data_IF_938684085412
#
_entry.id   IF_938684085412
#
_cell.length_a   1.000
_cell.length_b   1.000
_cell.length_c   1.000
_cell.angle_alpha   90.00
_cell.angle_beta   90.00
_cell.angle_gamma   90.00
#
_symmetry.space_group_name_H-M   'P 1'
#
loop_
_entity.id
_entity.type
_entity.pdbx_description
1 polymer ?
#
# COMPACT_ATOMS: atom_id res chain seq x y z
N UNK A 1 -8.65 70.69 -7.67
CA UNK A 1 -9.94 69.97 -7.50
C UNK A 1 -9.67 68.57 -6.75
N UNK A 2 -9.64 67.82 -5.76
CA UNK A 2 -10.66 68.00 -4.28
C UNK A 2 -11.30 66.29 -5.05
N UNK A 3 -10.89 65.55 -4.28
CA UNK A 3 -11.61 64.67 -3.41
C UNK A 3 -11.97 63.28 -4.17
N UNK A 4 -12.29 61.82 -4.12
CA UNK A 4 -12.10 61.24 -2.87
C UNK A 4 -11.53 60.07 -2.87
N UNK A 5 -11.31 59.14 -1.09
CA UNK A 5 -11.05 58.23 -1.41
C UNK A 5 -12.38 57.47 -0.75
N UNK A 6 -12.42 56.04 -1.23
CA UNK A 6 -13.49 55.13 -0.89
C UNK A 6 -13.17 54.38 -0.55
N UNK A 7 -12.70 53.86 0.55
CA UNK A 7 -12.22 52.33 1.04
C UNK A 7 -13.76 51.88 1.58
N UNK A 8 -14.01 50.68 1.16
CA UNK A 8 -14.79 49.41 1.89
C UNK A 8 -14.07 48.39 2.66
N UNK A 9 -14.28 48.52 4.16
CA UNK A 9 -13.71 47.51 4.55
C UNK A 9 -15.14 46.76 4.84
N UNK A 10 -15.25 45.49 4.79
CA UNK A 10 -16.34 44.74 5.09
C UNK A 10 -15.60 43.58 5.99
N UNK A 11 -16.07 44.07 7.44
CA UNK A 11 -15.58 43.08 8.29
C UNK A 11 -16.87 42.28 8.47
N UNK A 12 -16.42 40.30 8.35
CA UNK A 12 -17.93 39.50 8.78
C UNK A 12 -16.89 38.85 10.25
N UNK A 13 -17.53 39.16 11.18
CA UNK A 13 -17.00 38.48 12.49
C UNK A 13 -17.03 37.41 12.15
N UNK A 14 -16.33 36.17 12.81
CA UNK A 14 -16.10 34.60 13.23
C UNK A 14 -17.66 33.79 13.61
N UNK A 15 -17.72 33.04 12.77
CA UNK A 15 -18.87 31.89 13.47
C UNK A 15 -17.72 30.71 13.15
N UNK A 16 -17.51 30.52 14.12
CA UNK A 16 -16.75 28.75 14.61
C UNK A 16 -17.88 28.03 14.58
N UNK A 17 -17.68 27.36 13.05
CA UNK A 17 -18.56 25.87 12.79
C UNK A 17 -18.08 25.18 13.46
N UNK A 18 -18.16 24.85 14.82
CA UNK A 18 -18.25 23.75 15.60
C UNK A 18 -18.86 22.17 14.84
N UNK A 19 -17.75 21.88 13.91
CA UNK A 19 -18.05 20.66 13.26
C UNK A 19 -17.91 19.94 14.16
N UNK A 20 -19.31 18.91 14.81
CA UNK A 20 -19.55 17.95 14.71
C UNK A 20 -19.71 16.72 13.69
N UNK A 21 -18.30 16.78 13.48
CA UNK A 21 -17.99 15.22 12.64
C UNK A 21 -17.00 14.68 13.67
N UNK A 22 -18.51 13.77 14.88
CA UNK A 22 -18.97 12.73 15.07
C UNK A 22 -18.07 11.93 14.42
N UNK A 23 -17.12 10.76 14.57
CA UNK A 23 -16.70 10.29 13.78
C UNK A 23 -17.22 8.64 14.22
N UNK A 24 -18.45 8.85 13.14
CA UNK A 24 -18.68 7.08 12.88
C UNK A 24 -17.77 5.86 12.83
N UNK A 25 -16.62 6.32 13.19
CA UNK A 25 -15.64 5.18 13.31
C UNK A 25 -15.82 5.00 15.11
N UNK A 26 -16.06 3.59 15.72
CA UNK A 26 -15.98 3.43 17.16
C UNK A 26 -14.21 4.02 17.20
N UNK A 27 -13.93 4.87 18.36
CA UNK A 27 -12.77 4.94 18.98
C UNK A 27 -11.74 3.71 18.60
N UNK A 28 -10.69 3.19 17.89
CA UNK A 28 -10.49 2.32 17.63
C UNK A 28 -10.27 1.71 19.39
N UNK A 29 -10.75 0.39 19.96
CA UNK A 29 -10.50 0.61 21.28
C UNK A 29 -8.82 -0.26 21.60
N UNK A 30 -8.60 0.37 22.21
CA UNK A 30 -6.51 -0.19 22.10
C UNK A 30 -6.56 -1.50 22.10
N UNK A 31 -6.63 -2.37 21.93
CA UNK A 31 -6.90 -3.58 22.17
C UNK A 31 -5.27 -3.71 23.21
N UNK A 32 -5.55 -4.12 24.58
CA UNK A 32 -4.10 -4.35 25.77
C UNK A 32 -4.10 -5.88 25.09
N UNK A 33 -4.28 -6.71 23.51
CA UNK A 33 -3.40 -8.12 23.83
C UNK A 33 -2.48 -7.73 22.18
N UNK A 34 -1.82 -9.05 22.58
CA UNK A 34 -0.58 -9.21 21.42
C UNK A 34 -1.52 -8.33 19.81
N UNK A 35 -0.15 -7.51 19.80
CA UNK A 35 -0.78 -7.16 18.17
C UNK A 35 -0.03 -8.15 16.81
N UNK A 36 0.97 -8.85 17.07
CA UNK A 36 0.66 -9.85 16.13
C UNK A 36 0.27 -11.30 16.67
N UNK A 37 0.97 -12.45 15.76
CA UNK A 37 0.10 -13.44 16.27
C UNK A 37 0.71 -14.38 17.60
N UNK A 38 1.77 -14.23 17.58
CA UNK A 38 3.20 -15.00 18.57
C UNK A 38 3.35 -14.15 19.10
N UNK A 39 4.37 -14.42 20.19
CA UNK A 39 5.53 -14.04 20.78
C UNK A 39 6.72 -14.52 21.06
N UNK A 40 8.00 -13.78 21.18
CA UNK A 40 8.86 -14.36 21.17
C UNK A 40 9.07 -14.57 22.85
N UNK A 41 9.75 -15.68 22.87
CA UNK A 41 10.08 -16.23 24.55
C UNK A 41 11.25 -15.26 25.45
N UNK A 42 11.94 -14.32 24.20
CA UNK A 42 12.77 -13.36 24.65
C UNK A 42 12.07 -12.16 25.78
N UNK A 43 10.57 -12.18 25.38
CA UNK A 43 9.76 -11.06 25.79
C UNK A 43 9.21 -10.35 24.81
N UNK A 44 8.51 -9.27 24.13
CA UNK A 44 7.55 -8.71 23.66
C UNK A 44 8.96 -7.93 22.70
N UNK A 45 8.24 -8.05 21.41
CA UNK A 45 9.53 -7.23 20.63
C UNK A 45 9.24 -6.14 21.14
N UNK A 46 10.37 -5.13 21.14
CA UNK A 46 10.65 -3.82 20.79
C UNK A 46 10.18 -2.93 19.74
N UNK A 47 8.82 -1.83 20.02
CA UNK A 47 8.55 -0.99 19.02
C UNK A 47 9.76 -0.61 18.24
N UNK A 48 9.84 -1.36 17.31
CA UNK A 48 11.19 -1.34 15.84
C UNK A 48 10.85 0.06 15.08
N UNK A 49 11.97 0.75 14.47
CA UNK A 49 11.85 1.53 14.37
C UNK A 49 10.81 2.34 13.53
N UNK A 50 9.81 1.28 13.10
CA UNK A 50 8.50 1.21 12.31
C UNK A 50 7.41 2.23 12.73
N UNK A 51 6.99 1.72 14.19
CA UNK A 51 6.56 3.22 15.43
C UNK A 51 7.00 4.46 14.88
N UNK A 52 8.02 4.90 15.03
CA UNK A 52 8.45 6.02 14.67
C UNK A 52 8.08 6.89 13.43
N UNK A 53 7.62 6.07 12.25
CA UNK A 53 7.03 6.26 11.30
C UNK A 53 5.70 5.79 11.26
N UNK A 54 4.71 5.70 12.53
CA UNK A 54 3.46 5.28 12.43
C UNK A 54 2.78 6.09 11.50
N UNK A 55 2.08 5.74 10.64
CA UNK A 55 1.35 6.47 9.77
C UNK A 55 1.99 6.56 7.85
N UNK A 56 3.41 5.66 7.64
CA UNK A 56 4.07 5.63 6.65
C UNK A 56 3.25 4.50 5.85
N UNK A 57 3.07 4.91 4.54
CA UNK A 57 2.90 3.73 3.60
C UNK A 57 3.73 2.88 3.43
N UNK A 58 3.67 1.50 3.50
CA UNK A 58 4.69 0.49 3.00
C UNK A 58 4.77 -0.19 2.04
N UNK A 59 4.94 0.26 0.88
CA UNK A 59 4.19 -0.05 -0.14
C UNK A 59 5.00 -1.93 -0.10
N UNK A 60 4.11 -2.66 -0.98
CA UNK A 60 4.48 -4.23 -1.29
C UNK A 60 5.06 -4.42 -2.43
N UNK A 61 5.52 -4.49 -3.23
CA UNK A 61 6.26 -4.86 -4.71
C UNK A 61 6.11 -5.95 -4.68
N UNK A 62 5.22 -7.24 -5.67
CA UNK A 62 4.92 -8.00 -6.08
C UNK A 62 6.35 -8.44 -6.43
N UNK A 63 7.11 -9.01 -6.55
CA UNK A 63 7.97 -9.87 -7.08
C UNK A 63 9.47 -9.23 -7.11
N UNK A 64 9.51 -8.03 -6.17
CA UNK A 64 10.71 -6.98 -5.93
C UNK A 64 11.20 -6.53 -5.20
N UNK A 65 10.34 -6.00 -4.29
CA UNK A 65 10.48 -6.07 -2.55
C UNK A 65 9.08 -6.11 -2.10
N UNK A 66 8.65 -7.77 -1.13
CA UNK A 66 7.94 -7.67 -0.21
C UNK A 66 7.88 -6.96 0.68
N UNK A 67 6.77 -6.22 1.32
CA UNK A 67 6.97 -5.74 2.36
C UNK A 67 6.79 -6.43 3.70
N UNK A 68 7.84 -6.39 4.95
CA UNK A 68 7.40 -7.81 5.98
C UNK A 68 6.40 -7.64 6.65
N UNK A 69 5.14 -6.46 6.84
CA UNK A 69 4.82 -6.03 7.50
C UNK A 69 3.35 -5.94 6.82
N UNK A 70 2.50 -6.41 7.83
CA UNK A 70 0.91 -6.61 7.38
C UNK A 70 0.39 -4.79 7.07
N UNK A 71 -0.71 -4.29 6.29
CA UNK A 71 -1.20 -3.02 6.21
C UNK A 71 -2.02 -2.13 7.51
N UNK A 72 -1.79 -3.15 8.16
CA UNK A 72 -2.59 -3.00 9.86
C UNK A 72 -4.25 -3.11 9.64
N UNK A 73 -4.77 -3.19 11.08
CA UNK A 73 -5.73 -3.54 11.08
C UNK A 73 -7.05 -1.94 10.61
N UNK A 74 -8.32 -2.67 10.01
CA UNK A 74 -8.84 -0.96 9.01
C UNK A 74 -8.53 -0.10 8.29
N UNK A 75 -6.96 -0.68 7.81
CA UNK A 75 -6.31 -0.41 6.70
C UNK A 75 -6.64 -0.69 5.30
N UNK A 76 -6.81 0.28 4.07
CA UNK A 76 -6.70 -0.27 3.08
C UNK A 76 -5.66 0.38 2.09
N UNK A 77 -4.87 -0.42 1.37
CA UNK A 77 -4.21 0.07 1.14
C UNK A 77 -4.04 -0.38 -1.07
N UNK A 78 -4.15 0.48 -2.11
CA UNK A 78 -4.06 0.38 -2.96
C UNK A 78 -2.87 0.54 -3.84
N UNK A 79 -2.19 -0.71 -4.63
CA UNK A 79 -0.82 -0.40 -5.46
C UNK A 79 -0.85 -0.42 -6.30
N UNK A 80 -0.29 0.51 -7.05
CA UNK A 80 -0.59 0.29 -8.72
C UNK A 80 0.82 0.20 -9.57
N UNK A 81 1.42 -0.84 -10.55
CA UNK A 81 2.87 -0.72 -10.64
C UNK A 81 2.41 -1.11 -12.06
N UNK A 82 3.44 -0.51 -12.99
CA UNK A 82 4.11 -0.45 -14.40
C UNK A 82 5.52 -1.32 -14.34
N UNK A 83 5.42 -2.26 -14.82
CA UNK A 83 6.97 -3.04 -14.84
C UNK A 83 7.30 -3.23 -16.71
N UNK A 84 8.59 -3.31 -17.56
CA UNK A 84 8.83 -3.13 -18.56
C UNK A 84 10.35 -4.71 -18.52
N UNK A 85 10.00 -5.47 -19.61
CA UNK A 85 10.73 -6.47 -19.53
C UNK A 85 11.15 -6.07 -21.18
N UNK A 86 12.68 -6.43 -21.28
CA UNK A 86 13.01 -6.27 -22.78
C UNK A 86 14.48 -7.08 -22.39
N UNK A 87 13.97 -8.63 -23.41
CA UNK A 87 14.77 -10.09 -23.48
C UNK A 87 15.11 -9.96 -25.27
N UNK A 88 16.23 -10.28 -25.31
CA UNK A 88 16.53 -10.84 -26.77
C UNK A 88 18.30 -11.38 -27.00
N UNK A 89 17.20 -12.49 -27.69
CA UNK A 89 18.33 -13.81 -27.73
C UNK A 89 18.35 -14.28 -29.30
N UNK A 90 19.15 -14.57 -29.30
CA UNK A 90 19.27 -15.27 -31.52
C UNK A 90 18.89 -14.84 -32.29
N UNK A 91 18.54 -13.07 -32.55
CA UNK A 91 18.09 -12.11 -33.49
C UNK A 91 16.12 -12.06 -33.23
N UNK A 92 16.17 -13.06 -32.14
CA UNK A 92 14.79 -12.63 -31.74
C UNK A 92 14.44 -11.47 -30.13
N UNK A 93 13.75 -10.33 -30.29
CA UNK A 93 13.48 -8.95 -29.75
C UNK A 93 11.96 -9.82 -28.99
N UNK A 94 11.67 -9.50 -27.47
CA UNK A 94 10.71 -9.33 -26.76
C UNK A 94 10.85 -8.76 -25.63
N UNK A 95 9.23 -7.97 -25.96
CA UNK A 95 9.40 -6.87 -25.35
C UNK A 95 8.10 -6.90 -24.32
N UNK A 96 8.14 -6.72 -22.95
CA UNK A 96 6.49 -6.90 -22.40
C UNK A 96 6.43 -5.66 -21.57
N UNK A 97 5.08 -5.30 -21.73
CA UNK A 97 4.83 -4.34 -20.89
C UNK A 97 3.56 -4.76 -19.72
N UNK A 98 4.20 -4.72 -18.38
CA UNK A 98 2.72 -5.21 -17.26
C UNK A 98 2.44 -3.94 -16.76
N UNK A 99 0.67 -3.61 -17.04
CA UNK A 99 0.17 -2.96 -16.72
C UNK A 99 -1.36 -3.62 -16.39
N UNK A 100 -2.27 -2.47 -15.56
CA UNK A 100 -2.61 -1.87 -14.68
C UNK A 100 -1.41 -3.22 -13.50
N UNK A 101 -0.24 -3.07 -12.90
CA UNK A 101 -0.39 -4.47 -11.68
C UNK A 101 -0.61 -3.79 -10.21
N UNK A 102 -1.97 -4.05 -10.15
CA UNK A 102 -2.88 -3.45 -9.24
C UNK A 102 -2.92 -5.21 -7.75
N UNK A 103 -2.52 -4.07 -6.84
CA UNK A 103 -2.73 -5.05 -5.62
C UNK A 103 -3.65 -4.25 -4.54
N UNK A 104 -4.45 -4.82 -3.82
CA UNK A 104 -5.01 -4.08 -3.36
C UNK A 104 -4.82 -5.15 -1.77
N UNK A 105 -4.16 -4.69 -0.83
CA UNK A 105 -4.28 -5.04 0.70
C UNK A 105 -5.50 -4.69 1.58
N UNK A 106 -6.04 -5.38 2.46
CA UNK A 106 -7.04 -5.26 3.63
C UNK A 106 -6.42 -5.61 4.66
N UNK A 107 -6.35 -4.58 5.78
CA UNK A 107 -5.72 -5.53 7.30
C UNK A 107 -7.23 -5.60 7.77
N UNK A 108 -7.33 -7.16 8.18
CA UNK A 108 -8.81 -7.60 8.75
C UNK A 108 -8.33 -8.37 10.09
N UNK A 109 -9.58 -8.25 10.88
CA UNK A 109 -9.79 -9.11 12.25
C UNK A 109 -8.82 -8.63 13.13
N UNK A 110 -7.72 -8.42 13.21
CA UNK A 110 -6.18 -7.80 13.75
C UNK A 110 -5.20 -7.63 13.01
N UNK A 111 -4.53 -6.95 13.73
CA UNK A 111 -3.14 -6.09 13.25
C UNK A 111 -2.42 -7.17 12.55
N UNK A 112 -2.55 -8.73 13.06
CA UNK A 112 -1.48 -9.57 12.29
C UNK A 112 -2.42 -10.25 10.80
N UNK A 113 -3.50 -10.15 10.78
CA UNK A 113 -4.00 -10.51 9.28
C UNK A 113 -4.07 -9.23 8.30
N UNK A 114 -3.57 -9.73 7.14
CA UNK A 114 -4.12 -9.04 5.71
C UNK A 114 -4.56 -10.27 5.08
N UNK A 115 -5.22 -9.74 4.25
CA UNK A 115 -5.87 -10.12 2.80
C UNK A 115 -5.65 -9.17 1.70
N UNK A 116 -5.19 -9.57 0.66
CA UNK A 116 -3.91 -9.11 -0.93
C UNK A 116 -5.31 -10.26 -1.49
N UNK A 117 -5.76 -8.76 -2.54
CA UNK A 117 -6.21 -9.48 -4.26
C UNK A 117 -5.41 -8.30 -5.24
N UNK A 118 -4.86 -9.36 -6.34
CA UNK A 118 -3.91 -8.68 -7.41
C UNK A 118 -4.73 -8.98 -8.65
N UNK A 119 -4.35 -8.15 -9.36
CA UNK A 119 -4.75 -8.05 -10.70
C UNK A 119 -3.65 -7.66 -11.80
N UNK A 120 -3.26 -8.21 -12.94
CA UNK A 120 -2.57 -7.60 -13.94
C UNK A 120 -2.86 -7.87 -15.51
N UNK A 121 -2.12 -6.85 -16.67
CA UNK A 121 -2.71 -7.05 -17.31
C UNK A 121 -1.44 -6.67 -18.55
N UNK A 122 -1.22 -7.40 -19.82
CA UNK A 122 -0.07 -7.08 -20.21
C UNK A 122 -0.13 -7.68 -22.00
N UNK A 123 1.11 -6.81 -22.53
CA UNK A 123 0.97 -6.62 -23.62
C UNK A 123 2.50 -7.44 -24.05
N UNK A 124 3.04 -8.36 -24.74
CA UNK A 124 4.04 -8.88 -25.00
C UNK A 124 4.21 -8.46 -26.83
N UNK A 125 5.00 -7.81 -27.12
CA UNK A 125 5.83 -7.93 -28.85
C UNK A 125 6.84 -8.57 -29.15
N UNK A 126 6.67 -9.69 -29.64
CA UNK A 126 7.61 -10.39 -30.21
C UNK A 126 8.47 -10.36 -31.30
N UNK A 127 9.37 -10.17 -32.00
CA UNK A 127 9.94 -9.90 -33.08
C UNK A 127 10.90 -10.93 -33.56
N UNK A 128 11.02 -11.72 -34.77
CA UNK A 128 11.84 -13.02 -34.46
C UNK A 128 12.17 -12.64 -36.65
N UNK A 129 13.32 -13.27 -36.73
CA UNK A 129 13.73 -13.48 -38.31
C UNK A 129 12.38 -13.83 -38.81
N UNK A 130 12.12 -14.99 -38.39
CA UNK A 130 10.46 -15.87 -39.10
C UNK A 130 9.30 -15.12 -38.74
N UNK A 131 9.26 -13.95 -38.18
CA UNK A 131 8.21 -13.53 -38.16
C UNK A 131 7.86 -12.93 -36.96
N UNK A 132 6.83 -12.14 -36.65
CA UNK A 132 6.75 -10.83 -34.90
C UNK A 132 5.28 -11.26 -35.16
N UNK A 133 4.74 -10.73 -33.54
CA UNK A 133 3.40 -11.06 -32.77
C UNK A 133 2.85 -10.22 -31.88
N UNK A 134 2.25 -9.44 -31.52
CA UNK A 134 1.95 -9.48 -30.50
C UNK A 134 0.94 -10.01 -29.91
N UNK A 135 1.04 -10.22 -28.79
CA UNK A 135 0.28 -11.13 -27.42
C UNK A 135 -0.53 -10.15 -26.40
N UNK A 136 -1.85 -10.22 -26.06
CA UNK A 136 -2.12 -9.25 -24.98
C UNK A 136 -2.93 -10.01 -23.93
N UNK A 137 -3.01 -9.61 -22.52
CA UNK A 137 -3.76 -10.55 -21.91
C UNK A 137 -4.14 -10.16 -20.74
N UNK A 138 -5.31 -10.72 -19.80
CA UNK A 138 -5.07 -10.45 -18.34
C UNK A 138 -4.29 -11.90 -17.50
N UNK A 139 -3.60 -11.67 -16.63
CA UNK A 139 -3.43 -12.59 -15.89
C UNK A 139 -4.81 -13.01 -14.96
N UNK A 140 -4.36 -13.91 -13.89
CA UNK A 140 -5.82 -14.44 -13.42
C UNK A 140 -5.64 -13.63 -12.45
N UNK A 141 -7.11 -13.55 -11.68
CA UNK A 141 -6.93 -12.64 -9.99
C UNK A 141 -6.17 -13.55 -8.92
N UNK A 142 -5.39 -12.73 -8.69
CA UNK A 142 -4.41 -13.48 -7.59
C UNK A 142 -5.16 -12.84 -6.51
N UNK A 143 -5.20 -14.11 -5.28
CA UNK A 143 -5.83 -14.18 -3.85
C UNK A 143 -4.70 -14.11 -2.85
N UNK A 144 -4.37 -13.78 -1.87
CA UNK A 144 -3.71 -13.66 -0.85
C UNK A 144 -3.77 -13.21 0.07
N UNK A 145 -3.23 -13.99 1.75
CA UNK A 145 -3.18 -13.38 3.08
C UNK A 145 -1.79 -13.53 3.62
N UNK A 146 -1.55 -13.01 4.36
CA UNK A 146 -0.24 -12.39 5.19
C UNK A 146 -0.44 -12.30 6.83
N UNK A 147 0.36 -13.08 7.57
CA UNK A 147 -0.05 -13.38 8.64
C UNK A 147 1.58 -12.70 9.83
N UNK A 148 1.01 -11.83 10.56
CA UNK A 148 1.88 -11.34 10.74
C UNK A 148 2.44 -12.15 12.58
N UNK A 149 3.47 -13.15 11.82
CA UNK A 149 3.57 -14.29 13.30
C UNK A 149 4.32 -13.71 15.00
N UNK A 150 5.03 -12.80 14.32
CA UNK A 150 5.85 -12.07 15.82
C UNK A 150 6.55 -10.58 15.32
N UNK A 151 6.93 -10.02 16.41
CA UNK A 151 7.75 -8.79 15.76
C UNK A 151 8.78 -9.21 16.36
N UNK A 152 9.69 -7.78 15.47
CA UNK A 152 11.10 -7.66 15.99
C UNK A 152 11.45 -7.75 16.93
N UNK A 153 12.54 -8.61 17.77
CA UNK A 153 12.56 -8.73 19.38
C UNK A 153 14.11 -9.08 19.49
N UNK A 154 15.40 -7.78 19.05
CA UNK A 154 16.56 -7.72 19.31
C UNK A 154 17.30 -8.04 17.88
N UNK A 155 17.67 -9.39 18.17
CA UNK A 155 18.45 -9.76 17.06
C UNK A 155 17.25 -10.89 16.31
N UNK A 156 16.27 -11.21 16.86
CA UNK A 156 15.36 -12.00 16.06
C UNK A 156 14.48 -11.12 15.36
N UNK A 157 13.95 -11.83 14.31
CA UNK A 157 13.83 -11.32 12.99
C UNK A 157 12.08 -10.77 13.56
N UNK A 158 11.34 -10.20 12.71
CA UNK A 158 10.29 -10.17 12.20
C UNK A 158 9.58 -11.36 11.44
N UNK A 159 8.76 -11.72 11.84
CA UNK A 159 8.24 -12.96 10.81
C UNK A 159 6.87 -12.84 10.71
N UNK A 160 6.33 -12.89 9.32
CA UNK A 160 5.08 -13.16 8.40
C UNK A 160 5.07 -14.23 8.08
#
# INVERSE_FOLDING_TARGET
MARSLLVLLAWHAAIPCRSLAQSWLPAATESRGPQKLLEWQAGPGVAGEEDLYAGRIITDRPHIAEAASTVGLGRVQVENGYTYYLDGAAGTTSQLHSFPETLVRVGLFREWFEFRAGYNYFVVDTNSPSGGGVARGSDDLYLGAKLALADQAGILPELT
#
